data_IF_148271468068
#
_entry.id   IF_148271468068
#
_cell.length_a   1.000
_cell.length_b   1.000
_cell.length_c   1.000
_cell.angle_alpha   90.00
_cell.angle_beta   90.00
_cell.angle_gamma   90.00
#
_symmetry.space_group_name_H-M   'P 1'
#
loop_
_entity.id
_entity.type
_entity.pdbx_description
1 polymer ?
#
# COMPACT_ATOMS: atom_id res chain seq x y z
N UNK A 1 28.00 54.21 -17.97
CA UNK A 1 28.79 52.83 -17.38
C UNK A 1 27.31 52.60 -16.86
N UNK A 2 26.81 51.57 -17.98
CA UNK A 2 25.65 50.91 -17.70
C UNK A 2 26.27 49.91 -15.96
N UNK A 3 24.85 49.65 -15.38
CA UNK A 3 23.87 48.09 -15.04
C UNK A 3 22.69 48.24 -14.49
N UNK A 4 21.82 47.43 -14.92
CA UNK A 4 20.63 47.39 -15.09
C UNK A 4 20.42 46.03 -14.00
N UNK A 5 19.89 46.66 -12.72
CA UNK A 5 20.16 45.71 -12.10
C UNK A 5 18.42 44.50 -12.38
N UNK A 6 19.07 43.32 -12.45
CA UNK A 6 17.87 42.25 -13.14
C UNK A 6 17.22 41.67 -11.96
N UNK A 7 15.94 41.40 -11.83
CA UNK A 7 15.08 40.81 -11.56
C UNK A 7 15.83 38.86 -11.72
N UNK A 8 16.27 38.10 -10.68
CA UNK A 8 16.19 37.08 -10.63
C UNK A 8 14.40 36.27 -10.47
N UNK A 9 14.13 35.79 -12.08
CA UNK A 9 12.89 34.96 -12.27
C UNK A 9 13.04 33.85 -11.41
N UNK A 10 12.83 33.37 -10.10
CA UNK A 10 13.08 32.07 -9.50
C UNK A 10 11.64 31.54 -9.43
N UNK A 11 11.17 31.33 -10.51
CA UNK A 11 9.74 30.82 -10.37
C UNK A 11 10.36 29.13 -10.06
N UNK A 12 9.90 28.91 -8.86
CA UNK A 12 10.10 27.50 -8.62
C UNK A 12 8.84 26.53 -9.22
N UNK A 13 9.53 25.74 -10.32
CA UNK A 13 8.55 24.95 -11.19
C UNK A 13 8.88 23.74 -10.45
N UNK A 14 8.26 23.86 -9.40
CA UNK A 14 7.86 22.78 -8.55
C UNK A 14 7.46 21.50 -9.86
N UNK A 15 8.03 20.86 -10.76
CA UNK A 15 7.71 20.19 -11.77
C UNK A 15 7.14 19.31 -10.99
N UNK A 16 6.28 19.07 -10.64
CA UNK A 16 5.31 17.95 -10.54
C UNK A 16 5.19 16.64 -11.53
N UNK A 17 6.44 16.37 -11.65
CA UNK A 17 6.03 15.12 -12.83
C UNK A 17 5.25 14.34 -11.66
N UNK A 18 4.25 13.27 -12.15
CA UNK A 18 3.47 12.97 -10.88
C UNK A 18 4.50 11.44 -10.85
N UNK A 19 5.30 11.52 -9.44
CA UNK A 19 5.84 10.14 -9.03
C UNK A 19 5.34 9.30 -9.60
N UNK A 20 5.24 8.51 -10.63
CA UNK A 20 4.62 7.29 -10.52
C UNK A 20 5.16 6.11 -9.81
N UNK A 21 5.77 6.31 -8.82
CA UNK A 21 5.95 6.17 -7.31
C UNK A 21 5.00 6.68 -6.56
N UNK A 22 4.44 5.20 -5.41
CA UNK A 22 3.57 5.44 -4.36
C UNK A 22 4.53 4.73 -3.26
N UNK A 23 5.23 5.44 -2.28
CA UNK A 23 5.50 5.25 -0.76
C UNK A 23 4.32 4.47 -0.29
N UNK A 24 4.27 2.75 -0.22
CA UNK A 24 3.79 2.58 0.91
C UNK A 24 3.81 2.30 2.37
N UNK A 25 5.03 2.62 2.67
CA UNK A 25 5.21 2.43 4.00
C UNK A 25 4.15 3.97 4.72
N UNK A 26 4.46 4.93 3.87
CA UNK A 26 3.23 6.52 4.58
C UNK A 26 2.09 6.04 4.31
N UNK A 27 1.75 5.31 2.76
CA UNK A 27 0.18 4.99 3.46
C UNK A 27 -0.38 3.91 4.05
N UNK A 28 0.24 3.00 4.43
CA UNK A 28 -0.15 2.00 5.48
C UNK A 28 -0.16 2.78 6.58
N UNK A 29 0.60 3.11 6.94
CA UNK A 29 1.12 4.10 8.36
C UNK A 29 -0.33 4.80 8.61
N UNK A 30 -0.56 5.65 7.82
CA UNK A 30 -1.41 6.74 7.83
C UNK A 30 -2.96 5.75 7.58
N UNK A 31 -3.03 4.99 7.18
CA UNK A 31 -4.54 4.35 6.80
C UNK A 31 -4.39 3.56 8.46
N UNK A 32 -3.41 2.82 8.73
CA UNK A 32 -3.26 1.84 9.99
C UNK A 32 -3.71 3.03 11.16
N UNK A 33 -3.24 4.69 11.56
CA UNK A 33 -3.30 5.11 12.16
C UNK A 33 -4.56 5.87 12.72
N UNK A 34 -5.50 5.91 11.28
CA UNK A 34 -6.86 5.94 11.46
C UNK A 34 -7.97 4.88 12.18
N UNK A 35 -7.51 3.62 12.20
CA UNK A 35 -8.06 2.85 12.51
C UNK A 35 -8.54 3.04 13.87
N UNK A 36 -9.60 2.66 14.36
CA UNK A 36 -10.94 3.05 15.46
C UNK A 36 -9.92 2.34 16.66
N UNK A 37 -9.62 1.27 16.27
CA UNK A 37 -8.94 0.14 17.16
C UNK A 37 -6.97 0.28 17.42
N UNK A 38 -6.71 0.45 19.17
CA UNK A 38 -5.37 0.80 18.57
C UNK A 38 -4.21 -0.13 17.82
N UNK A 39 -3.28 0.26 17.20
CA UNK A 39 -2.61 -0.78 16.17
C UNK A 39 -0.93 -0.62 16.83
N UNK A 40 -0.47 -2.31 17.60
CA UNK A 40 0.91 -2.27 17.14
C UNK A 40 1.21 -2.82 15.93
N UNK A 41 1.99 -2.23 15.31
CA UNK A 41 2.77 -1.93 13.48
C UNK A 41 4.34 -2.72 14.00
N UNK A 42 4.50 -3.67 13.27
CA UNK A 42 5.76 -4.07 12.75
C UNK A 42 5.48 -3.87 11.23
N UNK A 43 6.57 -3.26 10.41
CA UNK A 43 6.57 -3.10 9.28
C UNK A 43 8.32 -3.32 8.77
N UNK A 44 8.39 -4.32 7.83
CA UNK A 44 9.45 -4.39 7.17
C UNK A 44 9.92 -2.67 5.85
N UNK A 45 10.46 -2.65 5.48
CA UNK A 45 10.89 -1.54 4.35
C UNK A 45 10.18 -2.04 3.25
N UNK A 46 9.41 -1.33 3.10
CA UNK A 46 8.36 -1.33 1.01
C UNK A 46 8.94 -0.70 0.00
N UNK A 47 9.78 -1.58 -0.60
CA UNK A 47 10.13 -0.79 -1.99
C UNK A 47 9.03 0.40 -2.18
N UNK A 48 9.36 1.61 -3.41
CA UNK A 48 8.08 2.54 -3.79
C UNK A 48 7.05 1.35 -4.92
N UNK A 49 5.76 1.54 -4.52
CA UNK A 49 5.03 0.90 -5.53
C UNK A 49 4.99 1.90 -6.84
N UNK A 50 4.90 1.01 -8.12
CA UNK A 50 4.04 1.67 -9.79
C UNK A 50 2.94 1.86 -9.45
N UNK A 51 2.49 3.20 -10.01
CA UNK A 51 1.17 3.53 -9.95
C UNK A 51 0.61 5.03 -8.89
N UNK A 52 -0.76 5.19 -9.33
CA UNK A 52 -1.05 6.10 -8.38
C UNK A 52 -1.46 6.10 -7.20
N UNK A 53 -1.29 7.03 -6.02
CA UNK A 53 -0.98 6.87 -4.82
C UNK A 53 -3.10 6.85 -4.26
N UNK A 54 -3.77 7.23 -4.87
CA UNK A 54 -5.14 7.41 -4.99
C UNK A 54 -5.42 6.38 -5.08
N UNK A 55 -4.88 4.94 -6.15
CA UNK A 55 -5.56 4.13 -6.79
C UNK A 55 -4.80 3.31 -5.49
N UNK A 56 -3.97 3.47 -5.00
CA UNK A 56 -2.83 2.73 -3.80
C UNK A 56 -3.68 2.91 -2.62
N UNK A 57 -4.46 3.96 -2.12
CA UNK A 57 -5.32 4.45 -1.05
C UNK A 57 -6.34 3.32 -0.80
N UNK A 58 -7.01 3.81 -2.41
CA UNK A 58 -8.59 3.08 -2.45
C UNK A 58 -8.36 1.71 -2.17
N UNK A 59 -7.49 0.72 -3.09
CA UNK A 59 -6.70 -0.90 -2.66
C UNK A 59 -6.61 -1.16 -1.28
N UNK A 60 -5.63 -0.32 -0.58
CA UNK A 60 -5.75 -0.72 0.78
C UNK A 60 -6.01 -0.33 1.65
N UNK A 61 -7.03 0.48 1.50
CA UNK A 61 -8.21 0.76 2.33
C UNK A 61 -9.20 -0.50 2.34
N UNK A 62 -9.48 -0.41 1.20
CA UNK A 62 -10.60 -2.26 0.81
C UNK A 62 -9.73 -3.05 1.43
N UNK A 63 -8.14 -3.80 1.66
CA UNK A 63 -7.75 -4.36 1.56
C UNK A 63 -7.72 -4.89 3.27
N UNK A 64 -7.44 -3.50 3.99
CA UNK A 64 -7.70 -3.45 5.71
C UNK A 64 -8.59 -3.14 6.29
N UNK A 65 -10.06 -3.20 5.03
CA UNK A 65 -11.56 -3.23 5.98
C UNK A 65 -11.70 -3.98 7.05
N UNK A 66 -11.41 -5.12 6.66
CA UNK A 66 -11.34 -5.94 8.36
C UNK A 66 -10.77 -5.50 9.38
N UNK A 67 -9.69 -4.70 9.64
CA UNK A 67 -9.26 -4.24 10.61
C UNK A 67 -10.29 -2.94 11.55
N UNK A 68 -11.44 -2.56 10.40
CA UNK A 68 -11.95 -1.92 10.68
C UNK A 68 -13.23 -1.96 12.02
N UNK A 69 -13.07 -2.99 12.52
CA UNK A 69 -14.37 -3.62 13.18
C UNK A 69 -14.15 -2.49 14.50
N UNK A 70 -15.41 -2.32 15.67
CA UNK A 70 -15.74 -2.49 16.39
C UNK A 70 -14.86 -2.39 17.43
N UNK A 71 -13.55 -3.42 17.52
CA UNK A 71 -13.48 -4.03 18.48
C UNK A 71 -12.19 -3.40 19.26
N UNK A 72 -12.60 -3.04 20.58
CA UNK A 72 -11.64 -1.98 21.69
C UNK A 72 -10.54 -3.22 21.96
N UNK A 73 -10.01 -3.86 21.35
CA UNK A 73 -8.64 -5.20 21.47
C UNK A 73 -7.36 -4.38 20.68
N UNK A 74 -6.55 -4.28 21.29
CA UNK A 74 -4.92 -4.12 20.35
C UNK A 74 -4.94 -5.08 19.65
N UNK A 75 -4.64 -4.64 17.90
CA UNK A 75 -4.51 -4.96 17.02
C UNK A 75 -2.90 -5.09 16.85
N UNK A 76 -2.50 -6.55 17.17
CA UNK A 76 -0.96 -6.22 16.23
C UNK A 76 -0.73 -6.25 14.74
N UNK A 77 -0.50 -5.55 14.02
CA UNK A 77 -0.35 -5.69 12.50
C UNK A 77 1.16 -5.74 12.06
N UNK A 78 1.69 -7.13 11.28
CA UNK A 78 2.77 -7.04 10.84
C UNK A 78 2.62 -6.91 9.28
N UNK A 79 3.58 -6.13 8.77
CA UNK A 79 3.71 -5.76 7.36
C UNK A 79 4.84 -6.35 6.82
N UNK A 80 5.11 -7.45 5.76
CA UNK A 80 6.04 -7.60 5.29
C UNK A 80 6.39 -7.99 4.00
N UNK A 81 7.32 -8.06 3.04
CA UNK A 81 7.87 -7.38 1.85
C UNK A 81 9.03 -8.46 1.37
N UNK A 82 8.82 -9.55 0.16
CA UNK A 82 9.96 -10.05 -0.37
C UNK A 82 9.63 -9.71 -1.70
N UNK A 83 10.86 -9.89 -2.41
CA UNK A 83 11.04 -9.72 -3.94
C UNK A 83 11.18 -11.07 -4.84
N UNK A 84 10.24 -11.15 -5.45
CA UNK A 84 9.91 -12.28 -6.17
C UNK A 84 10.67 -12.52 -7.20
N UNK A 85 11.93 -13.01 -6.61
CA UNK A 85 12.40 -13.25 -7.78
C UNK A 85 12.95 -14.14 -9.07
N UNK A 86 11.39 -14.88 -9.28
CA UNK A 86 11.40 -15.61 -10.63
C UNK A 86 10.62 -15.51 -11.54
N UNK A 87 10.10 -13.61 -11.13
CA UNK A 87 9.74 -12.91 -11.95
C UNK A 87 10.80 -12.08 -12.66
N UNK A 88 9.86 -12.11 -14.60
CA UNK A 88 10.87 -11.68 -15.02
C UNK A 88 10.79 -10.22 -14.76
N UNK A 89 10.07 -9.63 -14.75
CA UNK A 89 9.83 -8.10 -13.91
C UNK A 89 10.16 -8.16 -12.73
N UNK A 90 10.64 -7.24 -12.34
CA UNK A 90 10.82 -6.18 -10.72
C UNK A 90 9.74 -6.51 -9.52
N UNK A 91 8.96 -7.63 -9.64
CA UNK A 91 7.98 -7.50 -8.25
C UNK A 91 7.78 -7.80 -7.20
N UNK A 92 7.12 -7.78 -6.36
CA UNK A 92 7.41 -7.69 -5.17
C UNK A 92 5.87 -8.64 -4.36
N UNK A 93 5.62 -9.19 -3.37
CA UNK A 93 4.80 -10.04 -2.33
C UNK A 93 4.76 -9.19 -1.17
N UNK A 94 3.76 -8.42 -1.03
CA UNK A 94 3.61 -8.02 0.11
C UNK A 94 2.46 -8.59 1.17
N UNK A 95 3.09 -8.95 2.54
CA UNK A 95 2.50 -9.45 2.89
C UNK A 95 1.46 -9.11 4.32
N UNK A 96 0.91 -9.07 4.60
CA UNK A 96 -0.58 -8.09 5.89
C UNK A 96 -0.79 -9.45 6.74
N UNK A 97 -0.43 -9.39 8.14
CA UNK A 97 -0.62 -10.37 8.88
C UNK A 97 -1.49 -9.67 10.23
N UNK A 98 -2.48 -9.96 10.84
CA UNK A 98 -3.00 -9.68 12.21
C UNK A 98 -3.85 -10.52 13.13
N UNK A 99 -3.32 -10.31 14.55
CA UNK A 99 -4.05 -11.01 15.39
C UNK A 99 -5.72 -11.04 15.56
N UNK A 100 -6.52 -11.34 14.75
CA UNK A 100 -7.88 -11.02 14.31
C UNK A 100 -8.81 -12.43 15.00
N UNK A 101 -9.82 -12.66 15.35
CA UNK A 101 -10.12 -13.68 16.24
C UNK A 101 -10.49 -14.57 15.44
N UNK A 102 -11.36 -14.30 14.37
CA UNK A 102 -11.40 -15.03 13.50
C UNK A 102 -10.75 -15.31 12.31
N UNK A 103 -10.49 -16.30 11.63
CA UNK A 103 -10.12 -16.07 10.17
C UNK A 103 -10.22 -15.32 8.85
N UNK A 104 -9.22 -14.22 8.40
CA UNK A 104 -9.43 -13.62 7.44
C UNK A 104 -10.24 -14.27 6.17
N UNK A 105 -11.50 -13.25 5.90
CA UNK A 105 -11.83 -13.98 5.02
C UNK A 105 -10.98 -13.60 3.56
N UNK A 106 -10.53 -14.32 2.81
CA UNK A 106 -9.99 -14.37 1.44
C UNK A 106 -10.27 -12.71 0.57
N UNK A 107 -9.48 -12.09 0.54
CA UNK A 107 -9.89 -10.81 -0.45
C UNK A 107 -10.21 -11.31 -1.86
N UNK A 108 -11.19 -10.92 -2.50
CA UNK A 108 -11.43 -11.35 -4.00
C UNK A 108 -11.38 -10.20 -4.62
N UNK A 109 -11.08 -9.59 -5.74
CA UNK A 109 -11.73 -8.55 -6.79
C UNK A 109 -12.91 -8.63 -7.14
N UNK A 110 -13.86 -9.15 -6.49
CA UNK A 110 -15.51 -8.79 -7.34
C UNK A 110 -15.94 -7.92 -7.50
N UNK A 111 -15.61 -7.01 -7.18
CA UNK A 111 -15.83 -5.34 -7.25
C UNK A 111 -15.64 -5.03 -8.37
N UNK A 112 -16.03 -4.44 -9.52
CA UNK A 112 -15.47 -4.18 -10.93
C UNK A 112 -14.57 -2.70 -10.64
N UNK A 113 -14.76 -1.96 -9.73
CA UNK A 113 -13.93 -0.69 -9.43
C UNK A 113 -12.91 -1.20 -9.23
N UNK A 114 -12.75 -2.37 -7.58
CA UNK A 114 -11.45 -2.86 -7.46
C UNK A 114 -10.78 -3.25 -8.52
N UNK A 115 -11.53 -4.19 -9.44
CA UNK A 115 -10.38 -5.17 -10.41
C UNK A 115 -10.00 -3.96 -11.33
N UNK A 116 -10.38 -2.80 -11.67
CA UNK A 116 -10.15 -1.99 -12.69
C UNK A 116 -8.83 -1.09 -12.09
N UNK A 117 -8.88 -0.95 -10.41
CA UNK A 117 -7.82 -0.64 -10.04
C UNK A 117 -6.56 -1.31 -9.85
N UNK A 118 -6.55 -2.47 -9.60
CA UNK A 118 -5.92 -3.60 -9.50
C UNK A 118 -5.20 -3.59 -10.81
N UNK A 119 -6.23 -3.86 -12.12
CA UNK A 119 -5.49 -4.10 -12.87
C UNK A 119 -4.50 -2.61 -13.61
N UNK A 120 -4.20 -1.73 -13.42
CA UNK A 120 -4.21 -0.58 -13.74
C UNK A 120 -2.70 -0.54 -12.40
N UNK A 121 -2.79 -1.18 -11.30
CA UNK A 121 -1.89 -0.85 -10.76
C UNK A 121 -0.85 -2.65 -11.01
N UNK A 122 -1.56 -3.20 -11.89
CA UNK A 122 -0.66 -4.52 -11.91
C UNK A 122 -0.88 -5.43 -10.92
N UNK A 123 -1.36 -5.26 -9.91
CA UNK A 123 -1.18 -5.95 -8.79
C UNK A 123 -2.29 -7.15 -8.99
N UNK A 124 -1.67 -8.13 -8.15
CA UNK A 124 -2.58 -9.03 -7.79
C UNK A 124 -3.20 -9.97 -6.62
N UNK A 125 -4.10 -10.55 -5.85
CA UNK A 125 -4.23 -11.41 -4.78
C UNK A 125 -4.03 -12.68 -4.74
N UNK A 126 -2.78 -12.77 -3.88
CA UNK A 126 -2.94 -14.33 -3.95
C UNK A 126 -3.50 -15.06 -2.49
N UNK A 127 -4.36 -16.41 -2.90
CA UNK A 127 -5.12 -16.64 -1.95
C UNK A 127 -3.52 -16.96 -0.94
N UNK A 128 -4.20 -16.76 1.12
CA UNK A 128 -3.20 -16.85 1.49
C UNK A 128 -3.07 -18.64 2.54
N UNK A 129 -1.97 -19.17 2.93
CA UNK A 129 -2.33 -20.51 3.36
C UNK A 129 -3.31 -20.89 4.10
N UNK A 130 -3.91 -21.86 3.85
CA UNK A 130 -5.18 -22.32 4.71
C UNK A 130 -4.07 -22.80 6.20
N UNK A 131 -3.41 -22.71 6.71
CA UNK A 131 -3.04 -22.70 7.92
C UNK A 131 -2.61 -21.45 8.10
N UNK A 132 -2.79 -20.56 7.94
CA UNK A 132 -2.25 -18.63 8.11
C UNK A 132 -3.10 -18.06 8.11
N UNK A 133 -3.73 -18.30 9.32
CA UNK A 133 -5.36 -17.59 9.97
C UNK A 133 -5.28 -16.46 10.24
N UNK A 134 -4.08 -15.78 10.57
CA UNK A 134 -3.45 -14.78 10.85
C UNK A 134 -3.02 -13.40 9.47
N UNK A 135 -3.05 -14.29 8.22
CA UNK A 135 -2.61 -13.19 6.97
C UNK A 135 -4.31 -12.95 6.59
N UNK A 136 -4.01 -11.48 6.62
CA UNK A 136 -5.17 -10.62 6.03
C UNK A 136 -5.30 -10.90 4.34
N UNK A 137 -3.74 -10.60 4.14
CA UNK A 137 -4.04 -10.42 2.58
C UNK A 137 -2.69 -10.82 1.85
N UNK A 138 -2.28 -11.32 1.05
CA UNK A 138 -0.92 -11.50 -0.21
C UNK A 138 -1.26 -10.70 -1.01
N UNK A 139 -0.84 -9.47 -1.25
CA UNK A 139 -0.63 -8.48 -2.95
C UNK A 139 0.98 -8.95 -3.34
N UNK A 140 0.62 -9.23 -4.52
CA UNK A 140 1.94 -9.25 -6.03
C UNK A 140 2.12 -7.65 -6.30
N UNK A 141 2.85 -7.16 -6.65
CA UNK A 141 2.74 -5.43 -7.17
C UNK A 141 4.34 -5.70 -7.72
N UNK A 142 3.64 -4.90 -8.48
CA UNK A 142 5.59 -4.03 -9.74
C UNK A 142 6.11 -3.18 -8.88
N UNK A 143 7.22 -3.12 -8.38
CA UNK A 143 7.96 -2.13 -8.27
C UNK A 143 8.51 -1.23 -9.06
N UNK A 144 8.99 -0.09 -8.33
CA UNK A 144 9.61 0.77 -9.01
C UNK A 144 10.94 1.07 -9.26
#
# INVERSE_FOLDING_TARGET
>A
MNVTSALPNGRLRVSAEPSAATDLNVLLAGLLASMAAPISLRCDPLPAAQGAEEEWWMLLQWLLSPLGGAETQNRYVHVQCSEDRSARDRRFLLSVRCNIPAPAVPHTFDNPQLADVARRLQVRLQAPSPSDSNCLFLLQFAGK
#
